data_IF_405164222740
#
_entry.id   IF_405164222740
#
_cell.length_a   1.000
_cell.length_b   1.000
_cell.length_c   1.000
_cell.angle_alpha   90.00
_cell.angle_beta   90.00
_cell.angle_gamma   90.00
#
_symmetry.space_group_name_H-M   'P 1'
#
loop_
_entity.id
_entity.type
_entity.pdbx_description
1 polymer ?
#
# COMPACT_ATOMS: atom_id res chain seq x y z
N UNK A 1 14.51 -20.94 -4.60
CA UNK A 1 14.67 -19.42 -4.32
C UNK A 1 13.66 -18.96 -4.61
N UNK A 2 13.62 -18.54 -6.06
CA UNK A 2 12.27 -17.47 -6.94
C UNK A 2 10.93 -18.30 -6.45
N UNK A 3 10.79 -19.05 -7.18
CA UNK A 3 9.68 -20.61 -7.13
C UNK A 3 8.72 -20.59 -5.60
N UNK A 4 10.34 -20.76 -4.96
CA UNK A 4 9.71 -20.66 -3.53
C UNK A 4 8.76 -20.06 -2.93
N UNK A 5 9.21 -18.07 -2.92
CA UNK A 5 8.81 -17.17 -3.00
C UNK A 5 7.45 -16.80 -3.66
N UNK A 6 6.94 -17.66 -5.01
CA UNK A 6 6.33 -17.63 -6.01
C UNK A 6 4.69 -18.01 -5.33
N UNK A 7 4.17 -16.97 -5.32
CA UNK A 7 2.76 -17.60 -5.18
C UNK A 7 2.15 -18.00 -6.21
N UNK A 8 1.18 -19.58 -5.90
CA UNK A 8 1.34 -20.70 -6.52
C UNK A 8 -0.01 -20.92 -6.69
N UNK A 9 -0.30 -20.39 -5.06
CA UNK A 9 -1.88 -20.97 -4.81
C UNK A 9 -2.67 -20.18 -4.77
N UNK A 10 -2.89 -18.63 -5.34
CA UNK A 10 -3.96 -17.95 -4.96
C UNK A 10 -4.36 -17.68 -6.69
N UNK A 11 -5.30 -17.39 -7.19
CA UNK A 11 -5.87 -17.47 -8.25
C UNK A 11 -6.72 -15.87 -8.14
N UNK A 12 -7.09 -15.82 -7.08
CA UNK A 12 -7.90 -14.36 -6.44
C UNK A 12 -7.55 -14.11 -4.91
N UNK A 13 -6.89 -13.29 -4.50
CA UNK A 13 -7.25 -12.31 -3.41
C UNK A 13 -8.88 -12.17 -2.33
N UNK A 14 -9.19 -11.15 -3.39
CA UNK A 14 -10.37 -10.72 -2.98
C UNK A 14 -11.02 -10.99 -4.59
N UNK A 15 -12.56 -11.20 -4.29
CA UNK A 15 -13.55 -10.78 -4.68
C UNK A 15 -15.07 -10.11 -3.54
N UNK A 16 -15.28 -8.59 -4.42
CA UNK A 16 -16.18 -7.88 -4.03
C UNK A 16 -16.83 -7.22 -4.92
N UNK A 17 -18.09 -6.78 -4.47
CA UNK A 17 -18.82 -5.66 -4.80
C UNK A 17 -17.72 -4.49 -5.23
N UNK A 18 -18.22 -3.54 -6.56
CA UNK A 18 -17.82 -2.43 -6.70
C UNK A 18 -18.29 -1.26 -6.01
N UNK A 19 -17.87 0.13 -5.71
CA UNK A 19 -18.44 1.16 -4.62
C UNK A 19 -19.48 1.64 -5.16
N UNK A 20 -19.79 1.24 -6.59
CA UNK A 20 -21.61 1.59 -6.54
C UNK A 20 -22.60 0.59 -6.81
N UNK A 21 -22.31 -0.86 -6.71
CA UNK A 21 -22.58 -1.95 -6.63
C UNK A 21 -23.50 -2.52 -7.63
N UNK A 22 -22.33 -1.98 -9.17
CA UNK A 22 -23.05 -2.63 -9.93
C UNK A 22 -22.47 -3.82 -10.94
N UNK A 23 -21.18 -4.06 -10.07
CA UNK A 23 -20.27 -5.08 -10.87
C UNK A 23 -19.78 -6.28 -9.65
N UNK A 24 -19.43 -6.97 -9.69
CA UNK A 24 -18.13 -7.70 -8.72
C UNK A 24 -16.84 -7.82 -9.18
N UNK A 25 -15.89 -7.42 -8.26
CA UNK A 25 -14.56 -7.26 -8.76
C UNK A 25 -13.84 -8.28 -8.24
N UNK A 26 -12.82 -9.02 -9.50
CA UNK A 26 -11.84 -9.93 -8.43
C UNK A 26 -10.40 -9.25 -8.53
N UNK A 27 -9.78 -9.09 -7.60
CA UNK A 27 -8.36 -8.78 -7.46
C UNK A 27 -7.60 -10.04 -7.32
N UNK A 28 -6.55 -10.16 -8.36
CA UNK A 28 -5.48 -11.58 -7.98
C UNK A 28 -4.12 -11.00 -8.92
N UNK A 29 -3.40 -12.13 -8.52
CA UNK A 29 -2.04 -12.12 -9.12
C UNK A 29 -2.22 -12.13 -10.69
N UNK A 30 -1.20 -11.60 -11.69
CA UNK A 30 -1.63 -11.46 -13.09
C UNK A 30 -1.36 -13.03 -13.83
N UNK A 31 -1.70 -12.93 -14.90
CA UNK A 31 -2.63 -14.63 -15.49
C UNK A 31 -1.33 -15.02 -15.83
N UNK A 32 0.32 -14.31 -16.47
CA UNK A 32 1.28 -14.72 -16.75
C UNK A 32 0.73 -16.19 -17.86
N UNK A 33 1.40 -17.42 -17.39
CA UNK A 33 0.98 -18.32 -17.74
C UNK A 33 -0.06 -19.41 -17.98
N UNK A 34 -1.07 -18.58 -17.28
CA UNK A 34 -2.70 -18.97 -17.42
C UNK A 34 -3.45 -17.86 -18.12
N UNK A 35 -3.59 -17.38 -18.81
CA UNK A 35 -3.61 -16.33 -19.54
C UNK A 35 -4.84 -17.25 -20.67
N UNK A 36 -4.31 -18.24 -21.24
CA UNK A 36 -5.50 -19.30 -22.06
C UNK A 36 -6.41 -19.78 -21.13
N UNK A 37 -6.34 -19.96 -19.83
CA UNK A 37 -6.81 -20.91 -18.72
C UNK A 37 -7.99 -19.77 -18.21
N UNK A 38 -7.57 -18.19 -17.73
CA UNK A 38 -8.46 -17.12 -17.87
C UNK A 38 -9.65 -17.13 -19.05
N UNK A 39 -9.06 -16.99 -20.25
CA UNK A 39 -9.48 -16.95 -21.24
C UNK A 39 -10.99 -18.00 -21.56
N UNK A 40 -10.40 -19.32 -20.98
CA UNK A 40 -11.66 -20.43 -21.11
C UNK A 40 -12.48 -20.22 -19.56
N UNK A 41 -12.23 -19.32 -18.51
CA UNK A 41 -13.14 -19.28 -17.50
C UNK A 41 -14.28 -18.92 -17.34
N UNK A 42 -15.22 -19.49 -16.46
CA UNK A 42 -16.53 -19.11 -16.62
C UNK A 42 -16.54 -19.58 -14.79
N UNK A 43 -17.58 -17.95 -15.09
CA UNK A 43 -18.22 -17.15 -13.84
C UNK A 43 -19.78 -17.92 -13.61
N UNK A 44 -20.45 -17.97 -12.63
CA UNK A 44 -22.18 -17.88 -12.32
C UNK A 44 -22.08 -17.79 -10.96
N UNK A 45 -23.15 -17.33 -11.76
CA UNK A 45 -23.88 -17.29 -10.07
C UNK A 45 -25.72 -18.38 -10.26
N UNK A 46 -25.64 -19.31 -9.42
CA UNK A 46 -27.24 -19.96 -9.66
C UNK A 46 -27.64 -20.56 -10.83
N UNK A 47 -26.57 -20.38 -12.15
CA UNK A 47 -26.64 -20.72 -13.46
C UNK A 47 -25.99 -19.95 -14.49
N UNK A 48 -26.57 -19.06 -15.03
CA UNK A 48 -25.82 -18.19 -16.48
C UNK A 48 -24.37 -17.59 -15.76
N UNK A 49 -23.81 -18.28 -17.43
CA UNK A 49 -22.37 -17.52 -17.44
C UNK A 49 -22.65 -16.28 -17.14
N UNK A 50 -22.09 -15.50 -16.00
CA UNK A 50 -21.73 -13.32 -16.10
C UNK A 50 -20.97 -13.68 -17.39
N UNK A 51 -21.28 -12.23 -17.57
CA UNK A 51 -19.97 -11.70 -18.41
C UNK A 51 -18.81 -10.98 -17.42
N UNK A 52 -17.48 -11.09 -17.89
CA UNK A 52 -15.96 -10.79 -17.86
C UNK A 52 -15.13 -9.86 -18.42
N UNK A 53 -14.53 -8.73 -18.13
CA UNK A 53 -13.64 -7.80 -18.09
C UNK A 53 -12.40 -7.95 -17.29
N UNK A 54 -11.43 -8.29 -18.33
CA UNK A 54 -10.32 -8.14 -17.92
C UNK A 54 -9.33 -6.92 -17.68
N UNK A 55 -8.34 -6.60 -16.68
CA UNK A 55 -7.38 -5.35 -16.61
C UNK A 55 -6.24 -5.62 -16.39
N UNK A 56 -5.70 -7.00 -16.84
CA UNK A 56 -4.22 -7.45 -16.32
C UNK A 56 -3.09 -6.07 -16.15
N UNK A 57 -2.20 -6.48 -15.78
CA UNK A 57 -0.97 -5.69 -15.41
C UNK A 57 0.23 -6.74 -15.43
N UNK A 58 1.41 -6.13 -15.03
CA UNK A 58 2.41 -6.97 -14.91
C UNK A 58 2.70 -7.61 -13.50
N UNK A 59 1.58 -6.99 -12.91
CA UNK A 59 2.04 -7.26 -11.35
C UNK A 59 0.49 -7.69 -10.82
N UNK A 60 -0.55 -7.44 -10.99
CA UNK A 60 -2.00 -8.14 -10.74
C UNK A 60 -2.80 -8.50 -11.95
N UNK A 61 -3.89 -8.71 -11.52
CA UNK A 61 -5.21 -9.01 -12.56
C UNK A 61 -6.16 -7.82 -12.23
N UNK A 62 -6.54 -7.47 -12.26
CA UNK A 62 -8.84 -6.87 -11.66
C UNK A 62 -9.68 -7.83 -13.08
N UNK A 63 -10.63 -8.75 -12.89
CA UNK A 63 -11.45 -8.76 -13.24
C UNK A 63 -12.77 -8.10 -12.95
N UNK A 64 -13.81 -7.65 -13.73
CA UNK A 64 -15.09 -7.31 -13.14
C UNK A 64 -16.10 -8.30 -13.70
N UNK A 65 -17.35 -8.53 -13.09
CA UNK A 65 -18.53 -9.53 -13.58
C UNK A 65 -19.47 -8.27 -13.28
N UNK A 66 -20.22 -8.25 -14.68
CA UNK A 66 -21.35 -7.49 -14.90
C UNK A 66 -22.68 -8.53 -14.85
N UNK A 67 -23.85 -8.37 -14.46
CA UNK A 67 -24.58 -8.55 -14.22
C UNK A 67 -25.48 -9.83 -13.43
N UNK A 68 -24.17 -10.04 -12.46
CA UNK A 68 -24.24 -10.47 -10.93
C UNK A 68 -25.51 -10.06 -9.95
N UNK A 69 -26.27 -10.74 -9.76
CA UNK A 69 -28.16 -10.17 -9.21
C UNK A 69 -27.06 -10.00 -7.74
N UNK A 70 -28.12 -8.40 -7.33
CA UNK A 70 -27.74 -8.10 -6.29
C UNK A 70 -27.48 -8.52 -4.96
N UNK A 71 -28.17 -9.55 -4.78
CA UNK A 71 -28.37 -10.50 -3.66
C UNK A 71 -26.87 -11.52 -3.50
N UNK A 72 -26.40 -11.81 -4.54
CA UNK A 72 -25.47 -13.17 -4.67
C UNK A 72 -24.49 -12.83 -3.06
N UNK A 73 -23.99 -13.76 -3.15
CA UNK A 73 -23.35 -13.87 -1.75
C UNK A 73 -21.95 -15.10 -2.56
N UNK A 74 -22.06 -15.53 -3.16
CA UNK A 74 -21.28 -16.01 -4.07
C UNK A 74 -20.98 -16.62 -5.04
N UNK A 75 -20.01 -16.45 -6.23
CA UNK A 75 -19.49 -16.62 -7.20
C UNK A 75 -18.53 -18.04 -7.68
N UNK A 76 -19.24 -19.21 -8.82
CA UNK A 76 -18.65 -20.28 -8.70
C UNK A 76 -17.60 -20.18 -9.78
N UNK A 77 -16.57 -20.19 -9.80
CA UNK A 77 -15.52 -20.11 -11.08
C UNK A 77 -15.00 -21.68 -10.91
N UNK A 78 -15.29 -21.90 -12.93
CA UNK A 78 -14.50 -22.84 -13.26
C UNK A 78 -13.51 -21.91 -14.13
N UNK A 79 -12.45 -23.11 -13.76
CA UNK A 79 -11.25 -22.98 -14.11
C UNK A 79 -10.52 -24.33 -14.52
N UNK A 80 -9.96 -24.39 -15.57
CA UNK A 80 -9.18 -25.34 -16.29
C UNK A 80 -10.64 -26.90 -15.56
N UNK A 81 -9.67 -27.91 -15.23
CA UNK A 81 -10.68 -28.85 -14.79
C UNK A 81 -11.22 -28.48 -12.86
N UNK A 82 -11.24 -27.63 -12.65
CA UNK A 82 -11.15 -27.35 -11.30
C UNK A 82 -12.43 -26.38 -11.24
N UNK A 83 -13.21 -26.45 -9.94
CA UNK A 83 -14.19 -25.41 -9.46
C UNK A 83 -13.92 -24.93 -8.18
N UNK A 84 -14.07 -23.51 -7.88
CA UNK A 84 -14.02 -22.55 -6.47
C UNK A 84 -15.19 -21.74 -6.37
N UNK A 85 -15.30 -21.84 -5.05
CA UNK A 85 -16.47 -21.01 -4.63
C UNK A 85 -15.60 -19.81 -4.34
N UNK A 86 -16.32 -18.72 -4.63
CA UNK A 86 -15.39 -17.37 -4.28
C UNK A 86 -16.66 -16.47 -3.34
N UNK A 87 -16.76 -16.08 -1.92
CA UNK A 87 -17.44 -15.38 -1.28
C UNK A 87 -17.59 -13.69 -2.05
N UNK A 88 -18.83 -13.38 -2.27
CA UNK A 88 -18.58 -11.92 -2.72
C UNK A 88 -18.71 -11.29 -1.13
N UNK A 89 -17.49 -10.51 -0.85
CA UNK A 89 -17.29 -9.24 0.10
C UNK A 89 -18.12 -8.23 -0.40
N UNK A 90 -18.99 -7.50 0.50
CA UNK A 90 -19.11 -5.94 0.62
C UNK A 90 -18.28 -5.37 0.31
N UNK A 91 -18.49 -4.19 -0.60
CA UNK A 91 -17.55 -2.72 -0.43
C UNK A 91 -17.69 -1.90 0.30
N UNK A 92 -16.73 -1.92 1.59
CA UNK A 92 -16.40 -1.05 2.35
C UNK A 92 -16.00 0.73 2.66
N UNK A 93 -16.51 1.37 1.23
CA UNK A 93 -15.71 2.56 0.83
C UNK A 93 -16.60 3.23 2.05
N UNK A 94 -17.51 3.25 2.45
CA UNK A 94 -18.58 4.08 3.03
C UNK A 94 -18.18 4.08 4.62
N UNK A 95 -17.22 3.19 5.16
CA UNK A 95 -16.44 2.92 6.04
C UNK A 95 -15.77 4.25 6.12
N UNK A 96 -14.77 4.26 5.00
CA UNK A 96 -13.92 5.17 5.13
C UNK A 96 -13.91 6.58 4.54
N UNK A 97 -15.31 6.93 4.46
CA UNK A 97 -15.85 8.05 3.46
C UNK A 97 -15.42 9.60 4.00
N UNK A 98 -14.98 10.05 3.49
CA UNK A 98 -14.33 11.30 4.06
C UNK A 98 -13.08 11.09 4.81
N UNK A 99 -12.51 10.14 5.20
CA UNK A 99 -11.34 10.05 5.90
C UNK A 99 -10.04 10.12 5.46
N UNK A 100 -9.09 10.59 6.23
CA UNK A 100 -7.43 10.64 5.78
C UNK A 100 -6.94 9.30 5.87
N UNK A 101 -6.67 8.36 4.56
CA UNK A 101 -6.65 6.76 5.18
C UNK A 101 -4.57 6.34 4.49
N UNK A 102 -4.21 5.83 5.76
CA UNK A 102 -3.01 5.67 5.91
C UNK A 102 -3.39 4.12 5.13
N UNK A 103 -2.78 3.48 4.07
CA UNK A 103 -2.19 1.98 3.42
C UNK A 103 -0.74 1.75 3.39
N UNK A 104 -0.68 1.01 4.51
CA UNK A 104 0.44 -0.30 4.43
C UNK A 104 0.62 -1.75 4.51
N UNK A 105 1.53 -2.28 3.87
CA UNK A 105 1.29 -3.92 4.57
C UNK A 105 2.53 -4.34 5.72
N UNK A 106 2.51 -5.19 6.49
CA UNK A 106 3.47 -5.45 7.57
C UNK A 106 3.74 -6.70 7.23
N UNK A 107 4.94 -7.12 7.70
CA UNK A 107 5.17 -8.53 8.40
C UNK A 107 6.17 -8.30 9.59
N UNK A 108 5.94 -8.67 11.84
CA UNK A 108 6.40 -9.24 12.23
C UNK A 108 7.16 -7.78 12.61
N UNK A 109 6.97 -6.44 11.84
CA UNK A 109 7.47 -5.15 12.47
C UNK A 109 7.16 -4.99 13.75
N UNK A 110 8.05 -4.33 14.82
CA UNK A 110 7.70 -3.35 16.24
C UNK A 110 6.57 -2.87 16.36
N UNK A 111 5.72 -3.76 17.05
CA UNK A 111 4.55 -2.54 17.76
C UNK A 111 4.74 -1.46 17.72
N UNK A 112 5.45 -1.08 18.60
CA UNK A 112 6.31 0.15 18.85
C UNK A 112 6.71 0.91 17.48
N UNK A 113 6.99 0.64 16.58
CA UNK A 113 7.31 1.46 15.07
C UNK A 113 5.80 1.22 14.39
N UNK A 114 5.24 0.23 14.48
CA UNK A 114 3.68 0.66 14.08
C UNK A 114 2.99 2.51 14.74
N UNK A 115 2.81 1.89 15.91
CA UNK A 115 2.27 2.76 16.97
C UNK A 115 3.31 3.92 16.86
N UNK A 116 4.49 4.41 16.79
CA UNK A 116 4.97 5.48 16.38
C UNK A 116 5.20 6.40 15.07
N UNK A 117 4.86 5.10 13.84
CA UNK A 117 4.70 5.70 12.61
C UNK A 117 3.17 6.26 12.42
N UNK A 118 2.08 5.48 12.86
CA UNK A 118 0.89 5.59 12.92
C UNK A 118 0.41 7.02 13.66
N UNK A 119 1.11 7.65 14.68
CA UNK A 119 1.13 8.48 15.40
C UNK A 119 1.84 10.08 14.68
N UNK A 120 2.89 9.65 14.10
CA UNK A 120 3.50 10.96 13.39
C UNK A 120 2.59 11.58 12.54
N UNK A 121 2.01 10.69 11.41
CA UNK A 121 1.46 10.55 10.64
C UNK A 121 -0.17 11.23 11.47
N UNK A 122 -0.66 10.66 12.17
CA UNK A 122 -1.78 11.47 12.75
C UNK A 122 -1.51 13.04 13.03
N UNK A 123 -0.50 13.41 13.77
CA UNK A 123 0.02 14.48 14.66
C UNK A 123 0.32 15.36 13.25
N UNK A 124 1.39 15.23 12.51
CA UNK A 124 1.58 15.65 11.62
C UNK A 124 1.04 16.06 9.86
N UNK A 125 0.04 14.91 10.05
CA UNK A 125 -0.92 15.18 8.79
C UNK A 125 -2.38 15.29 9.15
N UNK A 126 -2.69 14.74 10.30
CA UNK A 126 -4.18 14.57 10.21
C UNK A 126 -4.31 13.45 9.70
N UNK A 127 -4.04 12.14 9.93
CA UNK A 127 -4.39 10.70 9.35
C UNK A 127 -5.29 10.30 10.57
N UNK A 128 -6.54 9.52 10.44
CA UNK A 128 -7.43 9.35 10.92
C UNK A 128 -8.64 7.93 10.54
N UNK A 129 -7.94 7.42 9.45
CA UNK A 129 -7.86 6.02 9.08
C UNK A 129 -6.86 5.05 8.63
N UNK A 130 -6.48 3.95 9.21
CA UNK A 130 -5.59 3.00 8.48
C UNK A 130 -5.93 1.52 8.06
N UNK A 131 -5.91 1.43 6.66
CA UNK A 131 -6.26 0.64 5.99
C UNK A 131 -4.70 -0.83 5.99
N UNK A 132 -4.34 -1.57 7.16
CA UNK A 132 -3.19 -2.26 7.45
C UNK A 132 -3.29 -3.44 6.95
N UNK A 133 -2.65 -4.25 5.92
CA UNK A 133 -2.72 -5.37 5.43
C UNK A 133 -1.45 -6.14 6.07
N UNK A 134 -1.59 -6.90 6.94
CA UNK A 134 -0.71 -7.65 8.15
C UNK A 134 -0.43 -9.33 7.51
N UNK A 135 1.00 -9.18 6.72
CA UNK A 135 1.36 -10.43 5.74
C UNK A 135 1.75 -11.80 6.62
N UNK A 136 0.97 -12.13 7.27
CA UNK A 136 1.02 -13.29 8.16
C UNK A 136 1.77 -13.06 9.31
N UNK A 137 1.97 -12.11 9.88
CA UNK A 137 2.72 -11.72 11.21
C UNK A 137 2.71 -13.14 12.07
N UNK A 138 3.66 -13.49 12.96
CA UNK A 138 3.59 -14.83 13.91
C UNK A 138 3.75 -14.11 14.93
N UNK A 139 4.80 -12.54 14.98
CA UNK A 139 5.08 -11.81 16.58
C UNK A 139 3.73 -11.67 17.09
N UNK A 140 2.51 -11.48 16.75
CA UNK A 140 1.42 -10.90 17.17
C UNK A 140 0.35 -11.21 16.69
N UNK A 141 -1.39 -11.21 16.46
CA UNK A 141 -1.85 -10.67 15.54
C UNK A 141 -2.80 -9.53 15.37
N UNK A 142 -3.76 -9.53 14.22
CA UNK A 142 -4.16 -8.64 14.08
C UNK A 142 -4.76 -7.39 15.23
N UNK A 143 -5.45 -7.99 16.18
CA UNK A 143 -5.98 -7.43 17.46
C UNK A 143 -5.05 -6.40 17.86
N UNK A 144 -3.42 -6.83 18.18
CA UNK A 144 -2.81 -6.39 18.46
C UNK A 144 -2.14 -5.15 17.94
N UNK A 145 -2.25 -5.11 16.33
CA UNK A 145 -1.77 -4.34 15.31
C UNK A 145 -2.89 -2.77 15.46
N UNK A 146 -4.46 -3.12 15.58
CA UNK A 146 -5.78 -2.56 15.74
C UNK A 146 -5.24 -1.96 16.81
N UNK A 147 -5.00 -2.30 18.10
CA UNK A 147 -4.88 -1.09 19.65
C UNK A 147 -3.94 -0.49 19.18
N UNK A 148 -2.20 -0.64 18.75
CA UNK A 148 -1.74 0.46 18.39
C UNK A 148 -1.39 1.42 17.62
N UNK A 149 -2.54 1.10 16.79
CA UNK A 149 -3.21 2.10 15.88
C UNK A 149 -4.05 3.25 16.36
N UNK A 150 -5.12 2.66 17.19
CA UNK A 150 -5.80 3.27 17.91
C UNK A 150 -5.12 3.50 18.96
N UNK A 151 -4.27 3.50 20.09
CA UNK A 151 -3.02 4.12 20.80
C UNK A 151 -2.60 5.21 20.11
N UNK A 152 -2.41 5.35 18.70
CA UNK A 152 -1.87 6.28 18.08
C UNK A 152 -2.71 7.43 17.95
N UNK A 153 -3.87 7.02 17.69
CA UNK A 153 -5.00 8.37 17.54
C UNK A 153 -5.41 8.06 16.06
N UNK A 154 -5.24 7.04 15.61
CA UNK A 154 -6.12 6.44 14.36
C UNK A 154 -7.20 5.93 15.11
N UNK A 155 -8.58 6.67 14.66
CA UNK A 155 -9.91 6.44 15.33
C UNK A 155 -10.78 5.42 14.17
N UNK A 156 -10.16 5.06 12.85
CA UNK A 156 -10.82 3.79 12.18
C UNK A 156 -9.77 2.77 11.45
N UNK A 157 -8.98 1.88 12.41
CA UNK A 157 -8.23 0.85 12.45
C UNK A 157 -8.96 -0.02 11.74
N UNK A 158 -8.70 -0.40 10.40
CA UNK A 158 -8.84 -1.63 9.60
C UNK A 158 -7.85 -2.64 9.21
N UNK A 159 -7.23 -3.77 9.86
CA UNK A 159 -6.32 -4.43 9.95
C UNK A 159 -7.35 -5.82 9.55
N UNK A 160 -6.78 -6.15 8.24
CA UNK A 160 -6.81 -7.54 7.28
C UNK A 160 -5.75 -8.33 7.75
N UNK A 161 -5.93 -9.68 7.27
CA UNK A 161 -5.04 -11.09 7.46
C UNK A 161 -4.96 -11.06 5.90
N UNK A 162 -3.74 -10.99 5.72
CA UNK A 162 -3.15 -10.96 4.29
C UNK A 162 -1.91 -12.27 3.87
N UNK A 163 -1.93 -13.19 4.39
CA UNK A 163 -1.14 -14.55 4.57
C UNK A 163 -0.78 -14.95 3.51
N UNK A 164 -0.36 -14.16 2.23
CA UNK A 164 -0.06 -15.00 1.21
C UNK A 164 1.42 -14.91 0.44
N UNK A 165 1.93 -15.45 -0.11
CA UNK A 165 3.13 -15.00 -0.58
C UNK A 165 3.38 -14.01 -0.74
N UNK A 166 4.40 -12.93 -0.21
CA UNK A 166 5.03 -11.81 -0.48
C UNK A 166 5.61 -11.81 -1.80
N UNK A 167 6.48 -13.10 -2.13
CA UNK A 167 7.33 -12.80 -4.08
C UNK A 167 8.20 -12.18 -3.40
N UNK A 168 9.80 -12.51 -4.44
CA UNK A 168 10.88 -12.00 -4.28
C UNK A 168 11.37 -11.05 -5.44
N UNK A 169 12.13 -10.14 -5.65
CA UNK A 169 12.69 -9.57 -6.92
C UNK A 169 12.85 -10.73 -7.51
N UNK A 170 13.22 -10.48 -9.05
CA UNK A 170 13.56 -11.14 -9.63
C UNK A 170 14.90 -10.87 -10.46
N UNK A 171 16.15 -11.44 -9.91
CA UNK A 171 17.24 -10.75 -10.72
C UNK A 171 17.64 -11.08 -12.10
N UNK A 172 16.97 -12.47 -12.96
CA UNK A 172 16.77 -12.28 -14.51
C UNK A 172 16.55 -10.81 -15.05
N UNK A 173 16.10 -10.21 -14.46
CA UNK A 173 14.90 -8.87 -15.21
C UNK A 173 15.43 -7.92 -14.73
N UNK A 174 16.43 -7.50 -15.60
CA UNK A 174 16.76 -5.62 -15.47
C UNK A 174 15.87 -4.63 -15.45
N UNK A 175 14.88 -4.38 -16.02
CA UNK A 175 13.96 -3.65 -15.92
C UNK A 175 12.41 -4.09 -14.90
N UNK A 176 12.58 -3.49 -14.09
CA UNK A 176 11.21 -3.27 -13.12
C UNK A 176 11.37 -5.43 -12.50
N UNK A 177 12.13 -5.45 -11.85
CA UNK A 177 12.81 -6.27 -11.15
C UNK A 177 11.55 -6.74 -10.26
N UNK A 178 11.08 -6.33 -9.90
CA UNK A 178 9.65 -6.19 -8.43
C UNK A 178 8.64 -6.59 -9.08
N UNK A 179 8.38 -6.76 -10.36
CA UNK A 179 7.04 -7.02 -10.95
C UNK A 179 6.49 -7.99 -10.18
N UNK A 180 6.96 -9.47 -9.41
CA UNK A 180 6.84 -10.29 -8.94
C UNK A 180 5.99 -10.25 -7.52
N UNK A 181 6.10 -8.93 -6.81
CA UNK A 181 5.60 -8.28 -5.75
C UNK A 181 4.19 -8.41 -6.19
N UNK A 182 3.22 -9.63 -6.47
CA UNK A 182 1.36 -9.61 -6.86
C UNK A 182 1.00 -9.22 -5.48
N UNK A 183 1.69 -9.67 -4.46
CA UNK A 183 0.82 -9.15 -3.25
C UNK A 183 0.46 -8.06 -2.60
N UNK A 184 1.51 -7.30 -3.21
CA UNK A 184 1.91 -5.85 -2.46
C UNK A 184 1.29 -4.95 -3.48
N UNK A 185 1.09 -4.94 -4.78
CA UNK A 185 0.15 -4.51 -5.76
C UNK A 185 -1.41 -4.99 -5.53
N UNK A 186 -1.31 -6.20 -5.74
CA UNK A 186 -2.77 -6.54 -5.81
C UNK A 186 -3.69 -6.17 -3.93
N UNK A 187 -2.61 -5.88 -3.45
CA UNK A 187 -3.62 -5.34 -1.74
C UNK A 187 -3.73 -3.72 -2.17
N UNK A 188 -2.85 -3.38 -2.51
CA UNK A 188 -2.92 -1.78 -2.97
C UNK A 188 -4.76 -1.52 -4.05
N UNK A 189 -4.85 -2.40 -4.88
CA UNK A 189 -5.60 -2.78 -5.62
C UNK A 189 -6.83 -2.64 -4.73
N UNK A 190 -7.16 -3.49 -3.89
CA UNK A 190 -7.72 -4.12 -2.64
C UNK A 190 -8.00 -2.91 -2.08
N UNK A 191 -7.14 -2.21 -1.70
CA UNK A 191 -7.43 -1.26 -0.72
C UNK A 191 -8.21 0.19 -1.46
N UNK A 192 -7.82 0.15 -2.66
CA UNK A 192 -8.44 1.27 -3.36
C UNK A 192 -9.72 1.32 -3.77
N UNK A 193 -9.92 -0.05 -4.43
CA UNK A 193 -11.45 -0.33 -5.13
C UNK A 193 -12.26 -0.77 -3.86
N UNK A 194 -11.58 -1.63 -2.64
CA UNK A 194 -12.89 -1.97 -2.01
C UNK A 194 -12.87 -1.38 -0.89
N UNK A 195 -11.85 -0.36 -0.50
CA UNK A 195 -12.19 0.75 1.18
C UNK A 195 -12.06 2.17 0.84
N UNK A 196 -11.10 2.08 -0.69
CA UNK A 196 -10.89 3.59 -0.56
C UNK A 196 -11.37 4.62 -1.31
N UNK A 197 -12.49 4.04 -2.14
CA UNK A 197 -12.88 5.26 -3.00
C UNK A 197 -13.73 6.28 -2.67
N UNK A 198 -14.38 6.24 -1.39
CA UNK A 198 -15.04 7.30 -0.97
C UNK A 198 -14.21 7.95 -0.13
N UNK A 199 -12.90 7.64 0.09
CA UNK A 199 -11.99 8.62 1.49
C UNK A 199 -11.95 9.80 1.09
N UNK A 200 -11.58 10.92 1.59
CA UNK A 200 -10.80 12.12 2.15
C UNK A 200 -9.55 12.08 0.62
N UNK A 201 -8.69 11.42 1.41
CA UNK A 201 -7.42 11.18 0.61
C UNK A 201 -6.67 9.47 1.07
N UNK A 202 -5.97 9.07 0.14
CA UNK A 202 -5.49 7.83 0.61
C UNK A 202 -3.90 8.13 0.46
N UNK A 203 -3.07 7.40 1.42
CA UNK A 203 -1.60 7.76 1.44
C UNK A 203 -0.84 6.58 1.49
N UNK A 204 -0.08 5.94 0.57
CA UNK A 204 0.56 4.88 0.44
C UNK A 204 1.80 5.05 1.21
N UNK A 205 2.25 4.35 2.46
CA UNK A 205 3.37 4.79 2.95
C UNK A 205 3.35 3.50 3.75
N UNK A 206 4.86 2.69 4.10
CA UNK A 206 5.42 1.64 4.72
C UNK A 206 6.00 1.96 6.55
N UNK A 207 5.40 1.14 6.65
CA UNK A 207 5.80 1.34 8.49
C UNK A 207 7.20 2.33 8.58
N UNK A 208 8.30 1.96 7.68
CA UNK A 208 9.50 2.24 7.47
C UNK A 208 9.88 3.72 7.18
N UNK A 209 8.83 4.63 6.90
CA UNK A 209 8.63 5.99 5.91
C UNK A 209 7.83 6.72 7.08
N UNK A 210 8.35 7.76 7.13
CA UNK A 210 7.79 9.21 7.36
C UNK A 210 7.78 10.48 6.70
N UNK A 211 6.41 10.70 6.26
CA UNK A 211 6.25 11.72 5.18
C UNK A 211 6.51 13.50 5.38
N UNK A 212 6.96 14.33 5.41
CA UNK A 212 7.32 15.21 5.65
C UNK A 212 6.14 16.32 5.68
N UNK A 213 5.72 17.34 6.79
CA UNK A 213 4.48 17.99 7.03
C UNK A 213 5.51 19.26 6.62
N UNK A 214 6.32 19.54 6.20
CA UNK A 214 6.85 20.87 5.36
C UNK A 214 5.80 20.65 4.15
N UNK A 215 5.20 22.44 4.43
CA UNK A 215 3.99 22.96 3.41
C UNK A 215 2.56 22.17 3.67
N UNK A 216 2.31 21.44 5.19
CA UNK A 216 1.27 21.49 4.80
C UNK A 216 1.02 19.41 5.15
N UNK A 217 -0.59 19.44 5.43
CA UNK A 217 -1.11 17.83 5.80
C UNK A 217 -0.35 17.15 4.06
N UNK A 218 -0.34 16.23 3.75
CA UNK A 218 0.16 15.37 2.60
C UNK A 218 -1.00 15.08 1.87
N UNK A 219 -2.59 15.32 2.90
CA UNK A 219 -3.63 14.65 2.42
C UNK A 219 -4.87 15.53 1.70
N UNK A 220 -4.20 17.37 2.31
CA UNK A 220 -4.71 18.54 1.12
C UNK A 220 -4.20 18.69 0.41
N UNK A 221 -2.48 18.68 0.22
CA UNK A 221 -2.09 18.50 -1.07
C UNK A 221 -2.37 17.28 -2.20
N UNK A 222 -3.38 16.39 -1.67
CA UNK A 222 -3.68 15.67 -2.41
C UNK A 222 -5.08 15.90 -3.03
N UNK A 223 -5.91 16.18 -2.07
CA UNK A 223 -7.56 16.90 -2.73
C UNK A 223 -7.09 18.52 -3.27
N UNK A 224 -6.33 18.99 -3.15
CA UNK A 224 -5.97 20.55 -4.04
C UNK A 224 -5.03 20.55 -5.19
N UNK A 225 -4.33 18.83 -5.49
CA UNK A 225 -3.92 18.59 -6.52
C UNK A 225 -4.65 18.88 -8.00
N UNK A 226 -4.43 19.21 -8.92
CA UNK A 226 -5.33 19.63 -10.08
C UNK A 226 -5.70 17.75 -10.73
N UNK A 227 -5.23 16.91 -10.09
CA UNK A 227 -5.36 15.50 -11.17
C UNK A 227 -5.53 14.67 -9.95
N UNK A 228 -5.62 14.94 -8.66
CA UNK A 228 -5.37 14.29 -7.05
C UNK A 228 -5.19 13.39 -6.99
N UNK A 229 -3.42 13.57 -7.74
CA UNK A 229 -2.41 13.13 -7.51
C UNK A 229 -1.34 13.59 -6.80
N UNK A 230 -0.24 12.98 -5.64
CA UNK A 230 0.64 13.67 -4.86
C UNK A 230 1.99 12.57 -5.47
N UNK A 231 3.23 13.08 -5.69
CA UNK A 231 4.78 12.38 -5.96
C UNK A 231 5.27 12.92 -4.63
N UNK A 232 5.47 11.90 -3.65
CA UNK A 232 6.49 11.51 -2.60
C UNK A 232 7.78 11.41 -3.31
N UNK A 233 8.87 12.32 -3.17
CA UNK A 233 10.36 11.78 -3.01
C UNK A 233 11.08 11.47 -1.87
N UNK A 234 11.56 10.33 -1.87
CA UNK A 234 12.25 10.25 -0.44
C UNK A 234 13.14 10.32 -0.77
N UNK A 235 14.28 10.31 0.97
CA UNK A 235 15.45 10.01 1.26
C UNK A 235 15.56 8.62 2.41
N UNK A 236 16.91 7.79 1.94
CA UNK A 236 16.99 7.44 2.71
C UNK A 236 17.83 7.86 4.28
N UNK A 237 17.30 7.51 5.17
CA UNK A 237 17.89 7.14 6.77
C UNK A 237 18.46 6.25 7.14
N UNK A 238 20.14 6.84 7.22
CA UNK A 238 20.80 5.39 7.31
C UNK A 238 21.07 4.88 9.06
N UNK A 239 21.35 3.96 9.00
CA UNK A 239 21.52 3.48 10.36
C UNK A 239 22.44 3.77 11.22
N UNK A 240 22.38 4.86 11.38
CA UNK A 240 23.53 5.65 12.46
C UNK A 240 22.29 6.51 13.40
N UNK A 241 22.47 5.39 14.60
CA UNK A 241 21.28 5.29 15.81
C UNK A 241 22.11 6.43 17.01
N UNK A 242 20.94 7.65 17.13
CA UNK A 242 21.51 8.60 17.98
C UNK A 242 20.47 8.12 19.74
N UNK A 243 20.58 8.99 20.46
CA UNK A 243 19.50 8.35 21.52
C UNK A 243 18.36 8.71 21.54
N UNK A 244 17.25 7.94 21.96
CA UNK A 244 15.74 8.03 21.46
C UNK A 244 15.41 9.39 22.11
N UNK A 245 15.07 10.54 21.79
CA UNK A 245 14.84 12.34 22.24
C UNK A 245 13.55 12.37 22.18
N UNK A 246 12.59 11.53 21.12
CA UNK A 246 11.09 12.01 20.56
C UNK A 246 10.27 10.93 21.36
N UNK A 247 10.88 9.70 21.81
CA UNK A 247 9.67 8.69 21.81
C UNK A 247 9.62 8.37 20.22
N UNK A 248 9.71 8.35 19.65
CA UNK A 248 9.66 7.80 17.98
C UNK A 248 11.21 7.10 17.61
N UNK A 249 11.03 5.74 17.44
CA UNK A 249 11.88 4.63 17.34
C UNK A 249 12.66 5.42 15.81
N UNK A 250 11.68 5.82 14.94
CA UNK A 250 12.38 6.93 13.51
C UNK A 250 13.27 7.39 13.82
N UNK A 251 12.89 8.42 14.92
CA UNK A 251 13.77 9.92 15.58
C UNK A 251 15.06 9.54 15.89
N UNK A 252 15.52 8.15 16.40
CA UNK A 252 16.72 7.95 16.27
C UNK A 252 17.55 7.69 15.33
N UNK A 253 16.76 7.63 14.25
CA UNK A 253 18.36 7.79 13.07
C UNK A 253 17.43 9.04 11.97
N UNK A 254 18.73 10.26 11.82
CA UNK A 254 18.23 11.36 11.75
C UNK A 254 19.75 11.65 10.50
N UNK A 255 20.29 10.79 9.92
CA UNK A 255 21.36 11.00 9.05
C UNK A 255 21.11 10.38 7.79
N UNK A 256 21.15 11.01 6.27
CA UNK A 256 21.56 10.29 5.20
C UNK A 256 23.09 10.39 4.74
N UNK A 257 23.31 9.64 3.78
CA UNK A 257 24.25 9.24 2.78
C UNK A 257 24.52 10.87 2.05
N UNK A 258 25.90 11.38 2.21
CA UNK A 258 26.25 12.50 1.41
C UNK A 258 26.46 12.65 0.36
N UNK A 259 26.43 11.16 -0.51
CA UNK A 259 26.77 11.13 -2.43
C UNK A 259 25.13 11.17 -2.31
N UNK A 260 24.56 12.23 -2.85
CA UNK A 260 23.06 12.48 -3.65
C UNK A 260 22.28 10.91 -3.99
N UNK A 261 22.65 9.91 -5.14
CA UNK A 261 22.68 9.04 -5.67
C UNK A 261 22.41 8.14 -4.48
N UNK A 262 22.96 7.73 -3.38
CA UNK A 262 22.41 6.81 -2.57
C UNK A 262 21.85 7.41 -1.28
N UNK A 263 21.74 8.62 -1.52
CA UNK A 263 20.35 9.29 -0.52
C UNK A 263 19.20 8.80 -0.66
N UNK A 264 19.03 8.82 -2.37
CA UNK A 264 17.87 8.44 -2.46
C UNK A 264 16.75 7.26 -2.63
N UNK A 265 15.74 7.24 -2.19
CA UNK A 265 15.20 6.33 -2.38
C UNK A 265 13.79 6.23 -3.47
N UNK A 266 12.99 4.95 -3.90
CA UNK A 266 12.13 5.05 -4.34
C UNK A 266 11.17 5.66 -3.98
N UNK A 267 10.12 6.39 -5.16
CA UNK A 267 8.44 7.51 -4.54
C UNK A 267 7.77 6.67 -3.76
N UNK A 268 6.89 7.46 -3.03
CA UNK A 268 5.25 6.70 -2.34
C UNK A 268 4.61 8.01 -3.49
N UNK A 269 3.32 7.74 -2.86
CA UNK A 269 2.20 8.83 -3.50
C UNK A 269 1.54 8.94 -2.58
N UNK A 270 0.38 9.93 -2.17
CA UNK A 270 -1.08 10.03 -2.05
C UNK A 270 -1.70 10.51 -3.18
N UNK A 271 -3.18 9.98 -2.79
CA UNK A 271 -4.27 9.87 -3.78
C UNK A 271 -5.35 10.94 -3.44
N UNK A 272 -6.33 11.11 -4.30
CA UNK A 272 -7.55 11.85 -3.88
C UNK A 272 -8.48 11.04 -4.49
N UNK A 273 -9.10 9.98 -4.23
CA UNK A 273 -10.13 9.04 -4.83
C UNK A 273 -11.14 9.41 -5.83
N UNK A 274 -11.66 10.59 -5.39
CA UNK A 274 -12.46 11.42 -5.90
C UNK A 274 -12.79 11.66 -7.31
N UNK A 275 -11.32 11.27 -8.23
CA UNK A 275 -11.20 11.73 -9.34
C UNK A 275 -11.45 10.66 -10.73
N UNK A 276 -11.98 11.16 -11.52
CA UNK A 276 -12.99 10.27 -12.50
C UNK A 276 -11.92 9.28 -13.33
N UNK A 277 -10.67 9.31 -13.59
CA UNK A 277 -9.50 8.62 -13.76
C UNK A 277 -9.49 7.20 -13.40
N UNK A 278 -9.36 7.98 -11.52
CA UNK A 278 -9.51 7.26 -10.67
C UNK A 278 -10.51 5.46 -10.79
N UNK A 279 -11.79 5.85 -11.30
CA UNK A 279 -12.85 5.28 -11.48
C UNK A 279 -12.34 4.18 -12.47
N UNK A 280 -11.45 4.27 -13.47
CA UNK A 280 -11.35 3.57 -14.57
C UNK A 280 -10.11 2.40 -14.37
N UNK A 281 -10.66 0.94 -14.28
CA UNK A 281 -9.54 -0.18 -13.95
C UNK A 281 -8.49 -0.32 -14.44
N UNK A 282 -8.44 0.30 -15.53
CA UNK A 282 -7.09 0.39 -16.28
C UNK A 282 -5.80 0.92 -15.21
N UNK A 283 -5.95 2.21 -14.54
CA UNK A 283 -5.31 2.71 -13.94
C UNK A 283 -5.03 1.58 -12.64
N UNK A 284 -3.71 1.02 -12.39
CA UNK A 284 -3.12 0.31 -11.08
C UNK A 284 -2.53 0.88 -10.43
N UNK A 285 -2.87 1.54 -8.79
CA UNK A 285 -2.01 1.15 -7.67
C UNK A 285 -0.90 -0.08 -7.80
N UNK A 286 0.24 0.99 -7.46
CA UNK A 286 1.27 0.28 -7.36
C UNK A 286 2.11 0.79 -6.11
N UNK A 287 3.22 0.15 -5.91
CA UNK A 287 3.86 0.77 -4.63
C UNK A 287 4.74 2.27 -4.69
N UNK A 288 5.08 2.47 -5.87
CA UNK A 288 5.61 4.21 -6.45
C UNK A 288 5.42 4.59 -7.02
N UNK A 289 4.19 4.29 -7.60
CA UNK A 289 3.34 5.02 -8.79
C UNK A 289 2.04 4.40 -8.94
N UNK A 290 1.25 5.28 -9.39
CA UNK A 290 -0.35 4.61 -10.43
C UNK A 290 0.68 4.59 -11.71
N UNK A 291 0.13 3.55 -12.01
CA UNK A 291 0.44 2.58 -13.81
C UNK A 291 -0.64 2.65 -14.30
N UNK A 292 -0.39 2.84 -15.75
CA UNK A 292 -1.33 2.63 -17.11
C UNK A 292 -2.24 3.79 -16.96
N UNK A 293 -2.05 4.84 -16.50
CA UNK A 293 -2.65 6.11 -16.06
C UNK A 293 -2.21 7.25 -17.47
N UNK A 294 -2.71 7.96 -18.20
CA UNK A 294 -2.20 9.32 -18.75
C UNK A 294 -1.08 10.19 -18.65
N UNK A 295 0.20 10.41 -18.75
CA UNK A 295 1.09 10.77 -18.50
C UNK A 295 1.14 12.20 -17.61
N UNK A 296 0.32 13.02 -18.45
CA UNK A 296 -0.79 14.29 -18.25
C UNK A 296 -1.24 14.40 -16.18
N UNK A 297 -1.48 13.18 -15.98
CA UNK A 297 -1.88 13.31 -14.94
C UNK A 297 -0.63 13.22 -13.65
N UNK A 298 0.61 12.95 -14.58
CA UNK A 298 1.69 13.10 -13.69
C UNK A 298 2.76 14.63 -13.58
N UNK A 299 2.39 15.30 -14.88
CA UNK A 299 3.02 16.61 -15.14
C UNK A 299 3.02 18.11 -14.21
N UNK A 300 1.88 17.98 -13.65
CA UNK A 300 1.44 18.97 -12.75
C UNK A 300 1.44 18.09 -11.05
N UNK A 301 1.58 17.12 -10.89
CA UNK A 301 1.65 16.16 -9.47
C UNK A 301 2.33 17.04 -8.56
N UNK A 302 1.86 17.98 -7.64
CA UNK A 302 2.76 18.12 -6.62
C UNK A 302 4.27 17.06 -5.81
N UNK A 303 5.53 17.92 -5.97
CA UNK A 303 6.18 17.24 -5.00
C UNK A 303 6.18 17.56 -3.55
N UNK A 304 5.98 16.03 -2.73
CA UNK A 304 6.31 16.33 -1.23
C UNK A 304 7.36 15.61 -1.00
N UNK A 305 8.22 15.25 0.12
CA UNK A 305 9.16 14.56 0.42
C UNK A 305 8.71 13.53 1.97
N UNK A 306 9.13 12.48 2.06
CA UNK A 306 9.49 11.53 3.10
C UNK A 306 10.74 11.17 3.26
N UNK A 307 10.50 10.44 4.77
CA UNK A 307 11.95 10.15 4.85
C UNK A 307 12.41 7.99 4.93
N UNK A 308 12.94 7.51 4.78
CA UNK A 308 12.99 6.07 4.39
C UNK A 308 14.20 5.28 5.46
N UNK A 309 13.69 4.57 6.34
CA UNK A 309 14.59 4.63 7.39
C UNK A 309 14.92 3.13 7.42
N UNK A 310 16.37 2.86 7.10
CA UNK A 310 16.86 1.64 6.98
C UNK A 310 16.86 0.40 8.61
N UNK A 311 17.38 1.51 9.83
CA UNK A 311 17.21 0.51 11.14
C UNK A 311 15.48 0.22 11.18
N UNK A 312 14.78 0.96 10.66
CA UNK A 312 13.29 0.50 11.19
C UNK A 312 13.17 -0.44 9.71
N UNK A 313 13.42 -1.78 9.98
CA UNK A 313 13.19 -3.30 9.51
C UNK A 313 13.61 -4.23 10.13
N UNK A 314 13.28 -5.33 9.95
CA UNK A 314 13.26 -6.58 10.30
C UNK A 314 13.97 -7.99 9.51
N UNK A 315 14.06 -7.51 8.04
CA UNK A 315 14.39 -8.17 7.12
C UNK A 315 13.75 -8.71 6.53
N UNK A 316 12.11 -8.50 6.71
CA UNK A 316 11.24 -9.39 6.34
C UNK A 316 11.01 -9.27 4.29
N UNK A 317 11.22 -8.19 4.15
CA UNK A 317 11.29 -7.80 2.92
C UNK A 317 13.02 -8.21 2.46
N UNK A 318 13.96 -7.10 2.83
CA UNK A 318 15.09 -7.22 2.17
C UNK A 318 15.87 -7.26 3.49
N UNK A 319 16.85 -7.48 3.89
CA UNK A 319 17.83 -6.94 5.04
C UNK A 319 18.50 -5.30 4.34
N UNK A 320 18.36 -4.85 5.17
CA UNK A 320 18.80 -3.19 4.65
C UNK A 320 19.66 -2.33 6.21
N UNK A 321 19.87 -3.55 7.15
CA UNK A 321 20.38 -2.82 8.59
C UNK A 321 21.99 -3.22 8.55
N UNK A 322 22.45 -4.23 7.54
CA UNK A 322 23.54 -5.25 7.79
C UNK A 322 24.91 -4.42 7.88
N UNK A 323 24.86 -2.98 6.91
CA UNK A 323 25.80 -2.33 6.87
C UNK A 323 25.51 -0.58 7.05
N UNK A 324 26.37 -0.43 8.68
CA UNK A 324 26.47 0.99 9.45
C UNK A 324 27.80 1.58 8.27
N UNK A 325 26.86 2.62 7.82
CA UNK A 325 27.91 3.41 6.88
C UNK A 325 29.26 4.29 7.76
N UNK A 326 30.43 4.45 7.05
CA UNK A 326 31.12 5.20 8.02
C UNK A 326 30.77 6.43 8.23
N UNK A 327 30.93 7.32 9.64
CA UNK A 327 30.44 8.72 9.79
C UNK A 327 30.68 9.80 8.84
N UNK A 328 31.96 9.64 8.29
CA UNK A 328 32.30 10.78 7.26
C UNK A 328 31.88 10.63 5.82
N UNK A 329 30.87 9.46 5.71
CA UNK A 329 29.74 8.85 4.67
C UNK A 329 28.79 9.86 4.76
N UNK A 330 27.95 10.36 5.89
CA UNK A 330 26.90 10.40 6.15
C UNK A 330 26.99 11.58 6.66
N UNK A 331 25.61 12.52 6.89
CA UNK A 331 25.41 13.79 7.15
C UNK A 331 23.71 14.24 7.80
N UNK A 332 23.82 15.00 9.14
CA UNK A 332 22.51 14.99 9.50
C UNK A 332 21.56 15.79 8.65
N UNK A 333 20.14 15.10 8.31
CA UNK A 333 19.11 15.88 8.22
C UNK A 333 18.36 17.22 8.74
N UNK A 334 19.11 18.09 8.68
CA UNK A 334 18.30 19.16 9.46
C UNK A 334 16.58 19.18 9.47
N UNK A 335 16.12 18.96 8.26
CA UNK A 335 14.89 19.10 7.71
C UNK A 335 13.75 18.27 8.94
N UNK A 336 14.79 16.54 9.01
CA UNK A 336 13.96 15.79 10.28
C UNK A 336 13.73 16.50 11.54
N UNK A 337 14.95 16.99 11.86
CA UNK A 337 15.54 17.80 13.27
C UNK A 337 14.49 18.42 13.57
N UNK A 338 14.12 19.42 12.47
CA UNK A 338 13.19 20.65 12.74
C UNK A 338 11.68 19.96 12.85
N UNK A 339 11.13 19.13 11.65
CA UNK A 339 10.23 18.32 12.06
C UNK A 339 9.75 17.61 13.05
N UNK A 340 10.97 16.99 13.82
CA UNK A 340 10.88 15.84 15.13
C UNK A 340 10.28 17.34 15.96
N UNK A 341 11.03 18.53 16.31
CA UNK A 341 11.37 19.35 17.08
C UNK A 341 9.37 19.94 17.00
N UNK A 342 8.95 20.12 15.79
CA UNK A 342 7.45 20.25 16.13
C UNK A 342 6.20 19.21 15.97
N UNK A 343 6.52 17.70 15.90
CA UNK A 343 5.93 16.85 16.57
C UNK A 343 5.90 16.89 17.93
N UNK A 344 7.55 17.09 18.25
CA UNK A 344 7.41 17.02 20.09
C UNK A 344 6.42 17.84 20.48
N UNK A 345 6.66 18.94 20.28
CA UNK A 345 6.12 20.36 20.98
C UNK A 345 3.99 20.12 20.47
N UNK A 346 3.39 19.47 19.87
CA UNK A 346 2.12 19.12 19.34
C UNK A 346 1.85 17.99 20.43
N UNK A 347 2.61 17.45 21.00
CA UNK A 347 2.57 16.14 21.33
C UNK A 347 2.34 16.52 23.22
N UNK A 348 2.26 18.04 23.41
CA UNK A 348 2.66 18.40 24.80
C UNK A 348 1.45 19.22 24.71
#
# INVERSE_FOLDING_TARGET
MFLESFEALALVYDCFWDHKGEAVILVGPPAINLAAAWDNARFRVDGPKLQASHFPSRSTQVITLSGVPARASEITLEFGDNRFTLPIRENEADDLAGLNVLVTMNKDNDLAWIEAWARWHVVMHGANACLFFDNGSTRYGTAEIADRLAAAGITHPRVLSWPYKYGRKDPAILDRPHYPHFLQVSSLNVALRRFGMRANAILNCDIDELVSAKGGSVFDAARSSPQGIVTLKGNWVEPVGENLTYGIPHLAQRHAHRLPLLARCANKWALDPSRDWVDDLTAKPSVHRMYDVPKAIWADAPIRHFWHFKAINTGWKEHRNDSRPNAWLVRRLPELDAEAQIYAGAKS
#
